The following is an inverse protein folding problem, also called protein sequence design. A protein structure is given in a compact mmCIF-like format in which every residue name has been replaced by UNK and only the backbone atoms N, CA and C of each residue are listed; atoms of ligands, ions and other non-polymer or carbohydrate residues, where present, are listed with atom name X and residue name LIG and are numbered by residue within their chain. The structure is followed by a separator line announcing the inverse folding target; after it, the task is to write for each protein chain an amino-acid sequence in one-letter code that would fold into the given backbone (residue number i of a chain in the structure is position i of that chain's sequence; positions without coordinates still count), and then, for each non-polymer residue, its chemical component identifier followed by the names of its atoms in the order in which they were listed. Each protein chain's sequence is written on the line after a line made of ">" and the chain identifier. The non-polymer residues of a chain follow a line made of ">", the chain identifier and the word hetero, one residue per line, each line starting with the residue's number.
data_IF_883912469120
#
_entry.id   IF_883912469120
#
_cell.length_a   1.000
_cell.length_b   1.000
_cell.length_c   1.000
_cell.angle_alpha   90.00
_cell.angle_beta   90.00
_cell.angle_gamma   90.00
#
_symmetry.space_group_name_H-M   'P 1'
#
loop_
_entity.id
_entity.type
_entity.pdbx_description
1 polymer ?
#
# COMPACT_ATOMS: atom_id res chain seq x y z
N UNK A 1 -26.49 -21.06 5.25
CA UNK A 1 -26.59 -19.78 6.17
C UNK A 1 -25.12 -19.75 6.54
N UNK A 2 -24.66 -18.71 5.52
CA UNK A 2 -23.78 -17.97 5.86
C UNK A 2 -23.60 -16.85 7.32
N UNK A 3 -23.27 -17.95 8.52
CA UNK A 3 -22.96 -16.85 9.66
C UNK A 3 -21.35 -16.28 9.59
N UNK A 4 -21.72 -14.72 8.95
CA UNK A 4 -20.65 -14.10 8.75
C UNK A 4 -20.37 -14.08 10.51
N UNK A 5 -19.18 -14.34 10.72
CA UNK A 5 -18.77 -14.61 12.75
C UNK A 5 -18.52 -12.80 13.04
N UNK A 6 -18.86 -12.55 14.18
CA UNK A 6 -18.58 -11.13 14.61
C UNK A 6 -17.55 -10.55 14.38
N UNK A 7 -16.56 -11.35 14.64
CA UNK A 7 -14.66 -11.54 14.21
C UNK A 7 -14.30 -10.47 12.53
N UNK A 8 -15.05 -11.50 11.43
CA UNK A 8 -15.15 -10.85 10.62
C UNK A 8 -16.03 -9.90 9.85
N UNK A 9 -16.73 -9.07 10.55
CA UNK A 9 -17.52 -8.03 10.26
C UNK A 9 -16.47 -6.84 11.19
N UNK A 10 -16.06 -7.44 12.40
CA UNK A 10 -15.16 -6.00 13.09
C UNK A 10 -14.24 -5.64 12.25
N UNK A 11 -13.10 -7.06 11.73
CA UNK A 11 -12.38 -6.51 10.67
C UNK A 11 -12.64 -5.59 9.58
N UNK A 12 -13.57 -5.98 8.64
CA UNK A 12 -14.22 -5.24 7.77
C UNK A 12 -14.71 -3.80 7.99
N UNK A 13 -15.09 -3.63 9.06
CA UNK A 13 -15.38 -2.32 9.56
C UNK A 13 -13.80 -1.70 9.83
N UNK A 14 -12.63 -1.81 10.76
CA UNK A 14 -11.67 -1.58 10.95
C UNK A 14 -10.85 -1.10 9.36
N UNK A 15 -11.18 -2.28 8.69
CA UNK A 15 -10.45 -2.18 7.30
C UNK A 15 -10.67 -0.79 6.65
N UNK A 16 -12.08 -1.13 6.32
CA UNK A 16 -12.95 0.13 6.03
C UNK A 16 -12.44 1.26 6.27
N UNK A 17 -12.24 2.00 7.84
CA UNK A 17 -12.27 2.98 8.63
C UNK A 17 -10.87 3.51 8.13
N UNK A 18 -9.64 2.50 7.95
CA UNK A 18 -8.22 2.56 7.52
C UNK A 18 -8.07 3.11 5.95
N UNK A 19 -9.02 2.59 4.88
CA UNK A 19 -9.30 3.33 4.02
C UNK A 19 -9.19 4.85 3.75
N UNK A 20 -10.99 5.16 4.36
CA UNK A 20 -10.97 6.43 4.42
C UNK A 20 -9.99 7.37 5.32
N UNK A 21 -9.65 7.26 6.22
CA UNK A 21 -8.20 7.74 6.82
C UNK A 21 -7.10 7.79 5.68
N UNK A 22 -6.92 6.69 5.17
CA UNK A 22 -5.45 7.21 4.10
C UNK A 22 -5.84 7.74 3.05
N UNK A 23 -7.54 7.99 2.40
CA UNK A 23 -8.24 8.39 1.21
C UNK A 23 -8.48 9.92 1.93
N UNK A 24 -8.42 10.43 3.21
CA UNK A 24 -8.33 11.68 3.70
C UNK A 24 -7.04 12.53 3.63
N UNK A 25 -5.73 11.74 3.76
CA UNK A 25 -4.94 11.68 4.10
C UNK A 25 -4.31 12.23 2.49
N UNK A 26 -4.23 11.64 1.76
CA UNK A 26 -4.38 11.94 -0.14
C UNK A 26 -4.75 13.05 -0.68
N UNK A 27 -6.45 13.29 0.15
CA UNK A 27 -6.99 14.87 -0.16
C UNK A 27 -6.42 16.22 0.27
N UNK A 28 -5.60 15.63 1.46
CA UNK A 28 -4.56 16.51 2.65
C UNK A 28 -3.62 17.19 2.08
N UNK A 29 -2.91 15.93 0.95
CA UNK A 29 -1.68 16.53 0.40
C UNK A 29 -1.75 17.15 -0.94
N UNK A 30 -3.03 16.81 -1.29
CA UNK A 30 -3.49 17.51 -3.17
C UNK A 30 -3.65 18.84 -2.54
N UNK A 31 -4.37 19.04 -1.64
CA UNK A 31 -4.88 20.46 -0.71
C UNK A 31 -3.96 21.32 -0.15
N UNK A 32 -2.82 20.70 0.08
CA UNK A 32 -1.17 21.04 0.68
C UNK A 32 -0.90 22.20 -0.27
N UNK A 33 -0.53 23.27 -0.61
CA UNK A 33 0.46 23.98 -1.44
C UNK A 33 1.59 24.42 -0.97
N UNK A 34 2.48 23.85 0.23
CA UNK A 34 3.33 23.70 0.76
C UNK A 34 4.80 23.31 0.10
N UNK A 35 4.21 21.66 -0.44
CA UNK A 35 4.77 20.72 -0.47
C UNK A 35 5.22 20.75 -2.15
N UNK A 36 6.25 20.41 -2.27
CA UNK A 36 6.95 20.62 -4.30
C UNK A 36 6.30 19.65 -4.38
N UNK A 37 6.32 19.83 -6.10
CA UNK A 37 6.21 18.54 -6.99
C UNK A 37 6.13 17.21 -6.77
N UNK A 38 7.80 16.87 -6.40
CA UNK A 38 7.99 15.69 -6.53
C UNK A 38 7.47 15.25 -5.23
N UNK A 39 7.91 15.91 -3.91
CA UNK A 39 7.52 14.89 -2.46
C UNK A 39 6.18 14.76 -2.57
N UNK A 40 5.01 15.27 -3.04
CA UNK A 40 3.63 15.50 -3.75
C UNK A 40 3.73 14.17 -4.06
N UNK A 41 4.30 14.18 -5.15
CA UNK A 41 3.79 12.67 -5.99
C UNK A 41 4.46 11.78 -4.96
N UNK A 42 5.70 11.29 -4.46
CA UNK A 42 5.59 10.49 -3.23
C UNK A 42 4.76 9.83 -2.60
N UNK A 43 4.23 10.65 -1.77
CA UNK A 43 3.28 10.87 -0.96
C UNK A 43 2.16 10.54 -1.32
N UNK A 44 1.23 11.06 -3.07
CA UNK A 44 0.55 10.29 -3.68
C UNK A 44 0.90 9.10 -4.04
N UNK A 45 1.53 8.43 -4.34
CA UNK A 45 2.24 7.28 -4.98
C UNK A 45 1.94 6.05 -3.60
N UNK A 46 2.66 6.53 -2.52
CA UNK A 46 2.37 5.96 -1.48
C UNK A 46 1.26 5.60 -0.62
N UNK A 47 0.08 6.49 -0.84
CA UNK A 47 -1.09 6.47 -0.11
C UNK A 47 -2.10 5.69 -1.30
N UNK A 48 -1.75 5.77 -2.48
CA UNK A 48 -2.56 4.95 -3.41
C UNK A 48 -1.90 3.57 -2.97
N UNK A 49 -0.87 3.49 -3.02
CA UNK A 49 -0.44 1.89 -2.85
C UNK A 49 -0.73 1.45 -1.51
N UNK A 50 -1.08 2.35 -0.48
CA UNK A 50 -1.62 1.67 0.76
C UNK A 50 -3.18 1.65 0.55
N UNK A 51 -3.52 2.23 -0.32
CA UNK A 51 -4.76 1.88 -0.31
C UNK A 51 -5.57 0.83 -1.01
N UNK A 52 -4.65 0.83 -2.06
CA UNK A 52 -4.58 -0.79 -3.09
C UNK A 52 -4.44 -1.70 -1.80
N UNK A 53 -3.07 -1.62 -1.37
CA UNK A 53 -2.98 -3.29 -0.52
C UNK A 53 -4.33 -3.25 0.76
N UNK A 54 -4.32 -2.19 0.97
CA UNK A 54 -5.90 -2.79 1.98
C UNK A 54 -7.21 -3.00 1.62
N UNK A 55 -7.09 -2.46 0.10
CA UNK A 55 -8.57 -3.12 -0.94
C UNK A 55 -8.18 -4.41 -1.31
N UNK A 56 -7.11 -4.51 -1.29
CA UNK A 56 -6.47 -6.22 -1.78
C UNK A 56 -6.94 -7.23 -0.78
N UNK A 57 -6.73 -6.67 0.11
CA UNK A 57 -6.58 -7.96 1.67
C UNK A 57 -7.60 -7.37 1.78
N UNK A 58 -8.88 -7.03 1.98
CA UNK A 58 -10.70 -6.93 2.35
C UNK A 58 -10.88 -7.72 1.64
N UNK A 59 -10.39 -7.81 0.16
CA UNK A 59 -10.73 -9.07 -1.03
C UNK A 59 -10.72 -10.11 -0.88
N UNK A 60 -9.37 -10.33 -0.19
CA UNK A 60 -9.24 -11.61 0.69
C UNK A 60 -9.60 -12.30 1.33
N UNK A 61 -9.94 -11.23 2.38
CA UNK A 61 -11.27 -11.63 3.65
C UNK A 61 -12.31 -12.36 3.32
N UNK A 62 -12.91 -11.36 2.29
CA UNK A 62 -14.28 -11.52 1.83
C UNK A 62 -14.09 -13.27 1.08
N UNK A 63 -13.00 -13.62 0.18
CA UNK A 63 -12.96 -14.94 -1.07
C UNK A 63 -12.91 -15.93 0.58
N UNK A 64 -12.08 -15.70 1.33
CA UNK A 64 -11.42 -16.65 2.76
C UNK A 64 -12.03 -17.62 2.72
N UNK A 65 -12.52 -18.86 2.81
CA UNK A 65 -13.42 -19.71 3.15
C UNK A 65 -14.22 -19.99 1.88
N UNK A 66 -14.31 -19.62 0.56
CA UNK A 66 -15.15 -19.87 -0.32
C UNK A 66 -14.50 -21.12 -0.95
N UNK A 67 -15.13 -21.98 -1.38
CA UNK A 67 -14.39 -23.52 -1.87
C UNK A 67 -14.50 -23.15 -3.74
N UNK A 68 -13.25 -23.45 -3.85
CA UNK A 68 -13.13 -23.22 -5.70
C UNK A 68 -11.84 -23.26 -5.89
N UNK A 69 -11.59 -24.01 -6.62
CA UNK A 69 -10.25 -23.81 -8.13
C UNK A 69 -9.98 -22.53 -8.56
N UNK A 70 -11.27 -21.68 -8.68
CA UNK A 70 -11.11 -20.26 -9.31
C UNK A 70 -10.33 -19.56 -8.12
N UNK A 71 -11.50 -19.73 -6.57
CA UNK A 71 -11.16 -18.65 -5.93
C UNK A 71 -9.55 -19.03 -5.27
N UNK A 72 -8.99 -20.32 -5.17
CA UNK A 72 -7.54 -20.07 -5.18
C UNK A 72 -6.70 -19.75 -5.68
N UNK A 73 -7.02 -19.62 -7.03
CA UNK A 73 -5.75 -18.70 -7.90
C UNK A 73 -6.15 -16.98 -7.85
N UNK A 74 -7.69 -16.96 -7.24
CA UNK A 74 -7.51 -15.14 -7.21
C UNK A 74 -6.73 -14.85 -5.87
N UNK A 75 -6.68 -15.85 -4.60
CA UNK A 75 -6.35 -15.71 -3.41
C UNK A 75 -4.61 -15.50 -3.48
N UNK A 76 -4.05 -16.73 -4.54
CA UNK A 76 -2.76 -16.30 -5.05
C UNK A 76 -2.48 -14.90 -5.87
N UNK A 77 -3.10 -14.80 -6.48
CA UNK A 77 -2.95 -13.67 -6.96
C UNK A 77 -2.92 -12.38 -6.49
N UNK A 78 -4.09 -12.10 -5.47
CA UNK A 78 -3.63 -11.68 -4.12
C UNK A 78 -2.66 -10.53 -3.11
N UNK A 79 -2.32 -12.54 -2.41
CA UNK A 79 -1.02 -12.33 -2.32
C UNK A 79 -0.24 -11.99 -2.80
N UNK A 80 -0.02 -12.04 -3.98
CA UNK A 80 1.32 -11.43 -5.23
C UNK A 80 1.22 -9.88 -4.97
N UNK A 81 0.10 -9.38 -5.17
CA UNK A 81 -0.14 -7.91 -5.82
C UNK A 81 -0.23 -7.22 -4.30
N UNK A 82 -1.06 -7.77 -3.01
CA UNK A 82 0.05 -7.28 -1.50
C UNK A 82 1.24 -6.98 -1.45
N UNK A 83 2.19 -8.28 -2.13
CA UNK A 83 3.37 -8.03 -1.80
C UNK A 83 4.53 -6.93 -2.87
N UNK A 84 3.77 -7.10 -4.14
CA UNK A 84 3.94 -5.42 -4.60
C UNK A 84 4.12 -4.45 -4.38
N UNK A 85 2.76 -3.87 -3.53
CA UNK A 85 2.16 -2.87 -3.29
C UNK A 85 3.39 -2.21 -1.48
N UNK A 86 3.33 -3.09 -0.71
CA UNK A 86 4.28 -3.39 0.16
C UNK A 86 5.59 -2.86 -0.07
N UNK A 87 6.10 -3.61 -1.10
CA UNK A 87 7.63 -3.19 -1.43
C UNK A 87 7.59 -1.62 -2.08
N UNK A 88 6.34 -0.90 -3.20
CA UNK A 88 6.58 0.27 -3.41
C UNK A 88 6.13 1.08 -2.24
N UNK A 89 5.16 0.70 -0.96
CA UNK A 89 5.36 1.66 0.16
C UNK A 89 6.62 1.56 0.57
N UNK A 90 7.34 0.62 0.97
CA UNK A 90 8.55 0.25 1.43
C UNK A 90 9.70 1.23 0.28
N UNK A 91 9.59 1.26 -1.01
CA UNK A 91 10.78 2.31 -1.40
C UNK A 91 10.09 3.96 -1.91
N UNK A 92 9.27 4.17 -2.03
CA UNK A 92 8.55 5.57 -1.60
C UNK A 92 8.59 5.97 0.03
N UNK A 93 8.31 5.10 0.31
CA UNK A 93 8.94 6.10 2.21
C UNK A 93 10.44 6.14 2.52
N UNK A 94 11.45 5.07 1.76
CA UNK A 94 13.00 5.09 1.67
C UNK A 94 13.30 6.58 0.64
N UNK A 95 12.40 6.54 -0.16
CA UNK A 95 12.60 7.69 -1.40
C UNK A 95 12.73 9.39 -0.58
N UNK A 96 11.26 9.62 0.46
CA UNK A 96 10.79 10.06 1.24
C UNK A 96 11.92 10.73 2.52
N UNK A 97 12.38 9.32 2.80
CA UNK A 97 13.78 9.59 3.83
C UNK A 97 14.76 10.64 3.22
N UNK A 98 15.09 9.84 2.02
CA UNK A 98 16.73 10.08 1.49
C UNK A 98 16.11 11.56 1.13
N UNK A 99 14.95 12.51 0.80
CA UNK A 99 14.95 13.38 0.57
C UNK A 99 14.70 14.47 1.57
N UNK A 100 14.37 14.21 2.52
CA UNK A 100 14.01 14.39 4.30
C UNK A 100 15.28 14.69 4.81
N UNK A 101 16.56 13.71 4.66
CA UNK A 101 17.73 13.89 5.18
C UNK A 101 19.01 14.53 4.83
N UNK A 102 18.80 15.14 3.57
CA UNK A 102 19.46 15.67 3.00
C UNK A 102 20.65 14.95 2.67
N UNK A 103 20.86 13.99 2.52
CA UNK A 103 21.94 12.92 2.65
C UNK A 103 22.62 13.30 1.26
N UNK A 104 23.80 13.98 1.67
CA UNK A 104 24.46 14.01 0.11
C UNK A 104 24.91 13.00 -0.74
N UNK A 105 24.78 13.04 -1.86
CA UNK A 105 24.59 12.07 -2.80
C UNK A 105 25.74 11.04 -2.84
N UNK A 106 25.44 10.10 -1.30
CA UNK A 106 26.32 8.92 -1.58
C UNK A 106 26.27 7.88 -2.75
N UNK A 107 26.81 7.76 -3.30
CA UNK A 107 26.69 6.91 -4.94
C UNK A 107 25.70 5.05 -4.03
N UNK A 108 26.24 4.37 -2.79
CA UNK A 108 25.73 3.49 -2.30
C UNK A 108 24.32 3.97 -2.04
N UNK A 109 23.43 4.89 -1.56
CA UNK A 109 22.21 4.87 -1.22
C UNK A 109 21.27 5.10 -2.75
N UNK A 110 21.95 5.45 -3.89
CA UNK A 110 21.81 5.46 -4.82
C UNK A 110 21.60 4.07 -5.57
N UNK A 111 22.65 3.33 -5.62
CA UNK A 111 22.67 1.67 -5.75
C UNK A 111 21.99 0.96 -4.90
N UNK A 112 21.45 1.14 -3.45
CA UNK A 112 21.04 0.76 -2.75
C UNK A 112 19.08 0.59 -3.77
N UNK A 113 19.30 1.95 -3.98
CA UNK A 113 17.22 2.67 -4.44
C UNK A 113 17.50 1.69 -5.76
N UNK A 114 18.00 1.55 -6.78
CA UNK A 114 18.54 0.74 -8.01
C UNK A 114 18.23 -0.45 -8.11
N UNK A 115 18.76 -1.00 -6.73
CA UNK A 115 18.96 -2.63 -6.50
C UNK A 115 17.96 -3.38 -6.17
N UNK A 116 16.67 -2.27 -5.22
CA UNK A 116 15.60 -2.09 -5.10
C UNK A 116 14.65 -2.25 -6.03
N UNK A 117 14.96 -1.88 -7.13
CA UNK A 117 13.92 -1.27 -8.46
C UNK A 117 14.77 -2.59 -9.30
N UNK A 118 15.17 -2.70 -9.39
CA UNK A 118 15.65 -4.46 -10.33
C UNK A 118 15.64 -5.65 -9.76
N UNK A 119 15.17 -5.61 -8.59
CA UNK A 119 14.91 -6.88 -7.79
C UNK A 119 13.35 -7.05 -7.49
N UNK A 120 13.00 -5.95 -7.80
CA UNK A 120 11.04 -5.97 -7.77
C UNK A 120 10.31 -6.41 -8.82
#
# INVERSE_FOLDING_TARGET
>A
MFVFSLHKLINIIAIAGGISVCALCLVQITATTQLTKKVRNYFHVFFVSIILYISTHLAREILEGIPGSAVRKVLYSVTFIELIFAAMMALTISALLLFVSKIERSKTVRLLFFLNIVFL
#
